data_IF_111343029257
#
_entry.id   IF_111343029257
#
_cell.length_a   1.000
_cell.length_b   1.000
_cell.length_c   1.000
_cell.angle_alpha   90.00
_cell.angle_beta   90.00
_cell.angle_gamma   90.00
#
_symmetry.space_group_name_H-M   'P 1'
#
loop_
_entity.id
_entity.type
_entity.pdbx_description
1 polymer ?
#
# COMPACT_ATOMS: atom_id res chain seq x y z
N UNK A 1 -18.17 4.78 -4.61
CA UNK A 1 -17.18 4.83 -5.84
C UNK A 1 -16.24 6.13 -5.81
N UNK A 2 -15.86 6.55 -4.59
CA UNK A 2 -15.83 8.21 -5.02
C UNK A 2 -14.55 8.58 -5.76
N UNK A 3 -14.45 9.31 -6.67
CA UNK A 3 -13.53 10.18 -7.52
C UNK A 3 -12.56 11.18 -6.32
N UNK A 4 -11.98 10.60 -6.41
CA UNK A 4 -10.80 11.27 -5.29
C UNK A 4 -10.49 12.53 -6.33
N UNK A 5 -10.68 13.65 -6.18
CA UNK A 5 -10.73 15.22 -6.99
C UNK A 5 -9.61 15.53 -6.41
N UNK A 6 -8.23 15.03 -7.42
CA UNK A 6 -6.63 15.45 -6.69
C UNK A 6 -5.98 16.54 -7.03
N UNK A 7 -7.09 18.02 -6.58
CA UNK A 7 -6.18 19.50 -6.84
C UNK A 7 -5.31 18.99 -5.47
N UNK A 8 -4.10 19.39 -5.46
CA UNK A 8 -2.75 19.48 -4.58
C UNK A 8 -1.58 18.82 -3.97
N UNK A 9 -0.12 18.85 -4.01
CA UNK A 9 0.41 17.95 -3.44
C UNK A 9 0.79 18.08 -2.06
N UNK A 10 -0.33 17.94 -1.80
CA UNK A 10 -0.41 17.64 -0.24
C UNK A 10 0.68 16.30 0.87
N UNK A 11 0.68 16.81 1.49
CA UNK A 11 0.98 15.66 3.11
C UNK A 11 0.15 14.39 2.59
N UNK A 12 -1.03 14.81 2.95
CA UNK A 12 -2.00 13.47 2.69
C UNK A 12 -1.96 12.62 0.92
N UNK A 13 -1.23 12.91 0.01
CA UNK A 13 -0.93 12.17 -0.55
C UNK A 13 -0.14 11.24 -0.62
N UNK A 14 1.11 11.90 -0.40
CA UNK A 14 2.02 10.94 0.01
C UNK A 14 1.93 9.81 1.24
N UNK A 15 0.76 10.33 2.58
CA UNK A 15 0.59 9.61 3.33
C UNK A 15 0.17 8.42 2.59
N UNK A 16 -1.26 8.24 1.41
CA UNK A 16 -1.45 7.39 0.83
C UNK A 16 -1.11 6.54 -0.14
N UNK A 17 0.26 6.87 -0.41
CA UNK A 17 0.95 6.56 -0.85
C UNK A 17 1.89 5.49 -0.36
N UNK A 18 2.25 6.25 0.80
CA UNK A 18 2.98 5.49 1.95
C UNK A 18 1.98 4.15 2.83
N UNK A 19 0.91 4.32 2.55
CA UNK A 19 0.04 3.87 3.11
C UNK A 19 -0.62 2.42 2.44
N UNK A 20 -0.46 2.78 0.95
CA UNK A 20 -0.99 1.63 0.04
C UNK A 20 0.35 0.72 -0.14
N UNK A 21 1.94 1.17 -0.25
CA UNK A 21 2.83 0.53 0.28
C UNK A 21 3.37 -0.15 1.27
N UNK A 22 2.96 0.46 2.54
CA UNK A 22 3.82 -0.56 3.85
C UNK A 22 2.84 -1.24 4.28
N UNK A 23 3.85 -3.03 4.20
CA UNK A 23 3.26 -4.26 4.23
C UNK A 23 2.42 -4.11 6.02
N UNK A 24 2.49 -3.29 6.66
CA UNK A 24 2.00 -3.43 8.03
C UNK A 24 0.60 -2.38 7.66
N UNK A 25 -0.10 -2.07 6.92
CA UNK A 25 -1.71 -1.69 6.16
C UNK A 25 -1.93 -2.68 6.09
N UNK A 26 -3.06 -2.27 6.76
CA UNK A 26 -4.28 -3.61 6.60
C UNK A 26 -5.31 -2.92 5.53
N UNK A 27 -5.87 -1.87 5.96
CA UNK A 27 -6.81 -1.02 5.25
C UNK A 27 -6.83 0.34 5.77
N UNK A 28 -6.85 1.61 4.81
CA UNK A 28 -7.42 2.85 5.17
C UNK A 28 -8.78 3.42 4.84
N UNK A 29 -9.05 4.01 4.85
CA UNK A 29 -9.96 5.20 5.10
C UNK A 29 -9.80 6.73 5.11
N UNK A 30 -9.79 7.10 3.81
CA UNK A 30 -10.62 8.77 3.65
C UNK A 30 -11.16 9.63 4.55
N UNK A 31 -11.12 10.64 5.04
CA UNK A 31 -11.93 11.39 5.94
C UNK A 31 -13.42 10.41 6.75
N UNK A 32 -12.61 9.47 7.62
CA UNK A 32 -13.12 9.40 8.41
C UNK A 32 -14.22 10.13 9.12
N UNK A 33 -15.72 9.12 9.58
CA UNK A 33 -16.84 10.11 10.46
C UNK A 33 -16.43 11.06 10.99
N UNK A 34 -16.69 12.43 11.75
CA UNK A 34 -16.29 13.38 12.14
C UNK A 34 -16.50 12.99 13.78
N UNK A 35 -15.95 13.68 14.45
CA UNK A 35 -16.12 13.44 15.77
C UNK A 35 -16.04 14.75 16.51
N UNK A 36 -16.01 15.03 17.67
CA UNK A 36 -16.12 16.40 18.50
C UNK A 36 -14.89 16.22 19.39
N UNK A 37 -14.10 17.33 19.18
CA UNK A 37 -13.05 17.68 20.16
C UNK A 37 -13.50 18.83 21.43
N UNK A 38 -12.87 18.78 22.25
CA UNK A 38 -12.77 20.02 23.18
C UNK A 38 -11.19 20.17 23.91
N UNK A 39 -10.90 21.65 23.62
CA UNK A 39 -9.82 22.33 24.14
C UNK A 39 -10.12 23.55 25.02
N UNK A 40 -9.32 23.77 25.79
CA UNK A 40 -8.77 25.45 25.74
C UNK A 40 -7.81 25.92 25.05
N UNK A 41 -7.99 26.77 24.38
CA UNK A 41 -7.15 28.39 23.90
C UNK A 41 -6.18 28.50 24.69
N UNK A 42 -5.66 29.58 24.40
CA UNK A 42 -4.36 30.76 25.07
C UNK A 42 -5.25 31.55 25.80
N UNK A 43 -6.24 32.13 25.88
CA UNK A 43 -7.15 32.62 26.68
C UNK A 43 -7.99 31.73 27.96
N UNK A 44 -8.04 30.54 28.10
CA UNK A 44 -8.38 29.78 28.76
C UNK A 44 -9.94 29.18 28.43
N UNK A 45 -10.63 29.73 27.46
CA UNK A 45 -11.16 29.60 27.35
C UNK A 45 -11.69 28.26 26.48
N UNK A 46 -12.97 27.35 26.91
CA UNK A 46 -12.81 26.12 26.32
C UNK A 46 -13.38 26.58 24.58
N UNK A 47 -12.88 26.10 24.29
CA UNK A 47 -13.42 25.67 22.55
C UNK A 47 -13.88 24.23 22.41
N UNK A 48 -14.69 23.83 21.43
CA UNK A 48 -15.70 22.63 20.99
C UNK A 48 -15.71 22.79 19.36
N UNK A 49 -15.43 21.77 18.83
CA UNK A 49 -16.20 21.49 17.24
C UNK A 49 -15.90 20.65 16.73
N UNK A 50 -16.74 20.27 15.63
CA UNK A 50 -16.71 19.10 14.95
C UNK A 50 -14.81 18.78 14.00
N UNK A 51 -14.36 17.18 14.22
CA UNK A 51 -13.22 17.35 13.72
C UNK A 51 -12.88 16.33 12.80
N UNK A 52 -12.66 16.18 11.61
CA UNK A 52 -12.38 14.82 10.44
C UNK A 52 -10.69 14.80 10.47
N UNK A 53 -10.25 13.87 10.61
CA UNK A 53 -9.36 13.41 10.49
C UNK A 53 -9.13 12.91 9.46
N UNK A 54 -7.63 13.31 8.82
CA UNK A 54 -7.58 12.49 7.45
C UNK A 54 -7.78 11.36 7.10
N UNK A 55 -6.88 10.44 8.05
CA UNK A 55 -7.53 8.76 7.84
C UNK A 55 -7.49 8.25 9.22
N UNK A 56 -8.46 7.15 9.03
CA UNK A 56 -8.51 5.97 10.00
C UNK A 56 -7.99 4.86 9.56
N UNK A 57 -6.84 4.23 10.09
CA UNK A 57 -5.74 3.28 9.28
C UNK A 57 -6.07 1.76 10.09
N UNK A 58 -6.09 0.51 9.22
CA UNK A 58 -6.08 -0.69 10.42
C UNK A 58 -4.55 -0.95 9.89
N UNK A 59 -4.05 -1.25 11.07
CA UNK A 59 -2.78 -2.03 11.05
C UNK A 59 -2.58 -3.43 11.35
N UNK A 60 -1.39 -4.13 11.61
CA UNK A 60 -1.31 -5.37 12.26
C UNK A 60 -1.18 -5.37 13.68
N UNK A 61 -0.96 -4.46 13.97
CA UNK A 61 -0.18 -3.98 15.48
C UNK A 61 -1.85 -2.97 16.25
N UNK A 62 -2.77 -2.77 15.26
CA UNK A 62 -3.84 -2.14 16.05
C UNK A 62 -4.53 -0.72 14.77
N UNK A 63 -5.44 -0.38 15.69
CA UNK A 63 -6.29 0.82 14.69
C UNK A 63 -5.80 2.47 15.20
N UNK A 64 -5.75 3.14 14.23
CA UNK A 64 -5.84 4.48 14.98
C UNK A 64 -6.42 5.62 13.84
N UNK A 65 -6.51 6.47 14.38
CA UNK A 65 -6.69 7.71 13.41
C UNK A 65 -5.56 8.42 13.20
N UNK A 66 -5.37 8.81 11.82
CA UNK A 66 -4.43 9.64 11.72
C UNK A 66 -4.65 11.11 11.12
N UNK A 67 -4.02 12.04 11.58
CA UNK A 67 -4.28 13.26 11.10
C UNK A 67 -2.51 13.75 10.98
N UNK A 68 -2.74 14.29 9.62
CA UNK A 68 -1.67 14.58 8.20
C UNK A 68 -1.22 16.16 8.56
N UNK A 69 0.03 16.61 8.97
CA UNK A 69 0.31 18.53 8.50
C UNK A 69 2.10 18.41 8.11
N UNK A 70 2.48 19.16 7.91
CA UNK A 70 3.67 19.98 7.84
C UNK A 70 4.11 20.23 9.52
N UNK A 71 5.68 20.10 9.64
CA UNK A 71 6.15 20.35 10.69
C UNK A 71 5.82 21.60 10.51
N UNK A 72 6.31 22.91 9.60
CA UNK A 72 6.20 24.06 9.96
C UNK A 72 4.27 24.27 10.05
N UNK A 73 3.64 23.41 9.17
CA UNK A 73 2.57 23.88 9.71
C UNK A 73 1.88 23.68 11.77
N UNK A 74 2.34 22.59 12.09
CA UNK A 74 2.27 22.24 13.48
C UNK A 74 2.66 23.43 14.44
N UNK A 75 3.95 23.68 14.00
CA UNK A 75 4.34 25.15 14.84
C UNK A 75 3.84 25.96 14.87
N UNK A 76 3.20 26.64 14.04
CA UNK A 76 1.84 27.66 14.12
C UNK A 76 1.15 27.36 14.94
N UNK A 77 0.45 26.27 14.47
CA UNK A 77 -0.63 25.14 15.23
C UNK A 77 -0.98 25.75 16.30
N UNK A 78 0.26 24.80 16.77
CA UNK A 78 0.47 25.05 18.16
C UNK A 78 0.66 26.02 19.06
N UNK A 79 1.07 27.32 18.53
CA UNK A 79 1.13 28.42 19.34
C UNK A 79 -0.25 29.14 18.98
N UNK A 80 -0.89 28.85 18.00
CA UNK A 80 -2.51 29.41 18.06
C UNK A 80 -3.44 28.54 18.83
N UNK A 81 -3.45 26.99 19.02
CA UNK A 81 -4.43 26.35 19.94
C UNK A 81 -3.39 25.24 20.12
N UNK A 82 -2.46 25.84 21.14
CA UNK A 82 -1.74 25.01 22.58
C UNK A 82 -2.38 23.66 23.27
N UNK A 83 -3.43 23.96 23.35
CA UNK A 83 -4.86 22.82 23.73
C UNK A 83 -4.92 21.58 23.22
N UNK A 84 -4.65 22.10 21.06
CA UNK A 84 -4.92 21.26 20.48
C UNK A 84 -4.14 20.20 19.40
N UNK A 85 -2.89 21.31 19.48
CA UNK A 85 -1.50 20.58 18.72
C UNK A 85 -0.29 20.92 19.73
N UNK A 86 0.61 19.81 20.39
CA UNK A 86 1.83 19.96 21.45
C UNK A 86 2.94 19.42 20.48
N UNK A 87 3.85 19.86 20.86
CA UNK A 87 5.26 18.40 20.63
C UNK A 87 5.91 18.50 22.26
N UNK A 88 6.23 17.21 21.85
CA UNK A 88 6.52 16.36 23.32
C UNK A 88 7.81 17.02 23.21
N UNK A 89 8.32 16.52 24.44
CA UNK A 89 9.87 16.48 25.07
C UNK A 89 10.67 15.57 23.45
N UNK A 90 10.06 14.34 23.90
CA UNK A 90 11.02 13.70 22.73
C UNK A 90 10.59 14.57 21.09
N UNK A 91 10.07 15.34 20.72
CA UNK A 91 9.98 15.80 19.03
C UNK A 91 7.94 15.43 18.94
N UNK A 92 8.23 14.01 19.05
CA UNK A 92 6.74 14.14 18.53
C UNK A 92 5.57 14.99 18.75
N UNK A 93 4.71 15.15 17.63
CA UNK A 93 4.00 16.12 17.88
C UNK A 93 2.41 15.19 18.14
N UNK A 94 1.53 15.73 19.40
CA UNK A 94 0.09 15.19 19.54
C UNK A 94 -1.08 16.00 19.40
N UNK A 95 -2.19 15.32 19.49
CA UNK A 95 -3.43 16.05 20.08
C UNK A 95 -3.97 15.39 21.02
N UNK A 96 -3.93 16.05 22.67
CA UNK A 96 -4.68 16.18 23.29
C UNK A 96 -6.37 15.70 22.64
N UNK A 97 -6.78 16.62 22.52
CA UNK A 97 -8.36 15.85 22.37
C UNK A 97 -8.52 15.27 21.78
N UNK A 98 -7.85 14.80 20.42
CA UNK A 98 -8.00 13.39 19.46
C UNK A 98 -7.76 12.03 20.11
N UNK A 99 -6.77 12.42 21.19
CA UNK A 99 -6.11 11.04 21.73
C UNK A 99 -7.27 10.95 22.83
N UNK A 100 -7.96 12.01 23.55
CA UNK A 100 -8.84 11.90 24.51
C UNK A 100 -10.49 10.59 23.81
N UNK A 101 -10.22 11.50 22.69
CA UNK A 101 -11.59 10.38 21.59
C UNK A 101 -10.90 9.39 21.64
N UNK A 102 -10.01 9.08 21.40
CA UNK A 102 -9.24 7.19 20.64
C UNK A 102 -9.11 6.41 21.90
N UNK A 103 -8.38 7.15 22.59
CA UNK A 103 -8.63 6.33 24.31
C UNK A 103 -10.03 5.85 24.68
N UNK A 104 -11.22 5.76 24.33
CA UNK A 104 -12.53 5.75 24.68
C UNK A 104 -13.09 4.26 23.76
N UNK A 105 -11.97 4.27 23.13
CA UNK A 105 -12.03 2.90 22.33
C UNK A 105 -10.97 1.81 22.83
N UNK A 106 -9.98 2.11 23.07
CA UNK A 106 -8.66 1.65 22.96
C UNK A 106 -8.07 1.98 22.39
N UNK A 107 -8.33 2.83 21.38
CA UNK A 107 -7.84 2.99 20.16
C UNK A 107 -6.65 3.96 19.95
N UNK A 108 -6.01 4.42 19.01
CA UNK A 108 -4.70 5.46 19.06
C UNK A 108 -5.49 6.71 18.11
N UNK A 109 -4.85 7.94 18.53
CA UNK A 109 -4.37 9.14 17.59
C UNK A 109 -3.12 9.84 17.48
N UNK A 110 -3.23 9.69 16.31
CA UNK A 110 -1.46 10.03 15.85
C UNK A 110 -1.10 10.94 14.91
N UNK A 111 -0.58 12.20 15.07
CA UNK A 111 -0.43 13.08 14.29
C UNK A 111 0.79 13.03 13.52
N UNK A 112 1.02 12.84 12.38
CA UNK A 112 1.99 12.33 11.58
C UNK A 112 2.23 13.43 10.82
N UNK A 113 3.94 13.95 10.14
CA UNK A 113 4.43 14.45 9.34
C UNK A 113 5.24 14.62 8.36
N UNK A 114 5.56 15.45 7.27
CA UNK A 114 6.02 15.17 6.36
C UNK A 114 7.79 14.79 6.78
N UNK A 115 8.40 15.23 7.67
CA UNK A 115 9.62 14.81 8.38
C UNK A 115 9.52 12.78 8.28
N UNK A 116 8.17 12.24 8.59
CA UNK A 116 8.30 10.91 8.47
C UNK A 116 8.65 10.60 7.11
N UNK A 117 8.29 11.06 6.11
CA UNK A 117 8.60 10.53 4.54
C UNK A 117 10.06 10.70 4.54
N UNK A 118 10.56 9.56 3.63
CA UNK A 118 11.45 9.38 3.04
C UNK A 118 11.58 10.09 2.10
N UNK A 119 12.66 11.65 1.69
CA UNK A 119 12.44 12.76 0.98
C UNK A 119 13.18 12.26 -0.35
N UNK A 120 13.64 10.93 -1.13
CA UNK A 120 13.41 10.58 -1.98
C UNK A 120 12.36 9.73 -3.08
N UNK A 121 11.31 9.46 -1.70
CA UNK A 121 10.33 8.93 -2.02
C UNK A 121 9.39 9.85 -2.55
N UNK A 122 9.04 10.90 -1.24
CA UNK A 122 8.52 12.13 -1.60
C UNK A 122 8.70 12.99 -3.31
N UNK A 123 9.98 13.28 -3.39
CA UNK A 123 10.62 13.53 -4.32
C UNK A 123 10.22 12.81 -5.97
N UNK A 124 10.25 11.62 -5.76
CA UNK A 124 9.86 10.53 -6.75
C UNK A 124 8.73 10.86 -7.14
N UNK A 125 7.62 10.77 -6.40
CA UNK A 125 6.42 10.65 -6.36
C UNK A 125 5.91 11.88 -7.21
N UNK A 126 6.48 13.17 -6.62
CA UNK A 126 6.27 14.32 -7.01
C UNK A 126 6.72 14.30 -8.76
N UNK A 127 7.55 13.82 -8.60
CA UNK A 127 8.06 13.70 -9.84
C UNK A 127 6.80 12.77 -11.07
N UNK A 128 6.61 11.80 -10.36
CA UNK A 128 5.82 10.68 -10.95
C UNK A 128 4.20 11.09 -11.13
N UNK A 129 3.91 12.47 -10.56
CA UNK A 129 2.26 12.84 -10.08
C UNK A 129 1.50 13.11 -11.55
N UNK A 130 2.73 13.70 -12.64
CA UNK A 130 2.28 14.01 -14.14
C UNK A 130 1.76 12.69 -14.66
N UNK A 131 2.21 11.92 -14.47
CA UNK A 131 2.23 10.24 -14.89
C UNK A 131 1.21 9.52 -14.16
N UNK A 132 0.43 9.53 -13.20
CA UNK A 132 -0.41 8.87 -11.80
C UNK A 132 -1.85 9.32 -12.54
N UNK A 133 -2.68 9.83 -13.78
CA UNK A 133 -3.46 9.51 -14.23
C UNK A 133 -3.75 9.21 -15.65
N UNK A 134 -2.53 8.52 -15.90
CA UNK A 134 -2.43 7.41 -16.83
C UNK A 134 -3.47 6.05 -16.80
N UNK A 135 -4.46 5.84 -17.64
CA UNK A 135 -5.01 4.58 -17.21
C UNK A 135 -4.54 3.27 -18.72
N UNK A 136 -3.64 2.60 -17.48
CA UNK A 136 -3.04 1.43 -18.80
C UNK A 136 -4.61 0.65 -19.01
N UNK A 137 -5.01 1.62 -20.37
CA UNK A 137 -6.08 0.27 -21.16
C UNK A 137 -5.59 -0.63 -22.15
N UNK A 138 -4.45 -0.23 -22.43
CA UNK A 138 -3.75 -1.28 -23.82
C UNK A 138 -2.39 -0.87 -23.12
N UNK A 139 -1.84 -2.62 -23.46
CA UNK A 139 -0.53 -2.91 -23.48
C UNK A 139 0.17 -2.81 -24.44
N UNK A 140 1.35 -1.79 -25.20
CA UNK A 140 1.55 -1.44 -26.41
C UNK A 140 2.77 -2.11 -26.08
N UNK A 141 3.11 -2.11 -27.94
CA UNK A 141 4.66 -3.20 -28.39
C UNK A 141 5.16 -2.50 -27.77
N UNK A 142 5.72 -1.39 -27.11
CA UNK A 142 6.62 -0.94 -26.26
C UNK A 142 6.72 -1.20 -25.12
N UNK A 143 5.29 -1.80 -24.08
CA UNK A 143 5.28 -1.76 -22.96
C UNK A 143 5.86 -3.23 -23.13
N UNK A 144 5.23 -4.11 -24.33
CA UNK A 144 5.19 -5.60 -23.81
C UNK A 144 7.22 -6.29 -24.21
N UNK A 145 7.58 -5.13 -25.30
CA UNK A 145 8.96 -5.47 -25.85
C UNK A 145 10.16 -4.86 -24.05
N UNK A 146 9.97 -4.04 -23.64
CA UNK A 146 10.28 -3.69 -22.34
C UNK A 146 10.30 -4.53 -21.28
N UNK A 147 9.16 -4.86 -21.28
CA UNK A 147 8.89 -6.40 -19.96
C UNK A 147 9.71 -7.80 -20.67
N UNK A 148 9.75 -8.64 -21.80
CA UNK A 148 10.58 -8.90 -22.19
C UNK A 148 12.25 -8.89 -21.80
N UNK A 149 12.21 -7.63 -22.70
CA UNK A 149 14.01 -7.69 -22.11
C UNK A 149 14.42 -7.37 -20.47
N UNK A 150 13.36 -6.64 -19.79
CA UNK A 150 13.57 -6.63 -18.30
C UNK A 150 13.57 -8.15 -17.66
N UNK A 151 12.80 -9.07 -18.01
CA UNK A 151 12.55 -10.53 -17.71
C UNK A 151 14.06 -11.55 -17.81
N UNK A 152 14.64 -10.69 -18.95
CA UNK A 152 16.49 -11.77 -19.59
C UNK A 152 17.58 -10.70 -18.28
N UNK A 153 16.91 -9.64 -18.12
CA UNK A 153 17.98 -8.45 -17.64
C UNK A 153 17.25 -7.71 -16.28
N UNK A 154 17.17 -8.59 -15.15
CA UNK A 154 16.43 -8.22 -14.05
C UNK A 154 17.09 -6.87 -13.47
N UNK A 155 16.71 -6.23 -12.99
CA UNK A 155 17.66 -5.15 -12.06
C UNK A 155 18.75 -4.21 -13.14
N UNK A 156 18.34 -4.26 -14.34
CA UNK A 156 18.98 -3.19 -15.28
C UNK A 156 18.56 -1.82 -15.03
N UNK A 157 19.30 -0.87 -15.47
CA UNK A 157 19.41 0.83 -14.98
C UNK A 157 18.37 1.46 -16.19
N UNK A 158 17.59 2.56 -15.87
CA UNK A 158 16.72 3.30 -17.06
C UNK A 158 17.46 3.32 -17.76
N UNK A 159 18.70 4.16 -18.03
CA UNK A 159 20.01 4.07 -18.88
C UNK A 159 20.74 3.57 -20.13
N UNK A 160 21.16 2.33 -18.96
CA UNK A 160 21.65 0.99 -19.63
C UNK A 160 19.70 0.62 -20.97
N UNK A 161 18.65 0.65 -20.05
CA UNK A 161 17.71 0.08 -20.59
C UNK A 161 17.44 1.07 -22.04
N UNK A 162 17.52 2.08 -21.89
CA UNK A 162 17.54 3.23 -23.06
C UNK A 162 18.25 2.72 -24.03
N UNK A 163 19.74 2.94 -23.82
CA UNK A 163 20.65 2.52 -24.60
C UNK A 163 20.91 1.22 -25.69
N UNK A 164 19.92 0.32 -24.81
CA UNK A 164 19.74 -0.96 -25.36
C UNK A 164 18.10 -0.75 -26.39
N UNK A 165 17.15 -0.39 -25.80
CA UNK A 165 16.23 -0.28 -26.51
C UNK A 165 15.96 1.20 -27.46
N UNK A 166 16.49 1.28 -28.68
CA UNK A 166 16.46 2.27 -29.49
C UNK A 166 14.98 3.33 -29.13
N UNK A 167 13.75 2.69 -29.34
CA UNK A 167 12.73 2.75 -29.55
C UNK A 167 11.84 3.07 -28.68
N UNK A 168 12.61 3.03 -27.35
CA UNK A 168 11.64 3.28 -26.03
C UNK A 168 12.29 4.15 -25.79
N UNK A 169 11.47 5.47 -24.75
CA UNK A 169 12.00 6.71 -24.39
C UNK A 169 11.94 7.15 -22.90
N UNK A 170 12.17 7.78 -22.19
CA UNK A 170 12.37 8.00 -20.47
C UNK A 170 10.55 8.09 -20.20
N UNK A 171 9.87 8.34 -20.75
CA UNK A 171 8.57 8.96 -20.71
C UNK A 171 7.86 7.79 -20.69
N UNK A 172 7.94 6.63 -21.97
CA UNK A 172 7.40 5.54 -21.78
C UNK A 172 8.08 4.39 -20.37
N UNK A 173 8.63 4.38 -19.74
CA UNK A 173 9.34 4.13 -18.50
C UNK A 173 8.66 4.54 -17.25
N UNK A 174 8.23 5.96 -16.97
CA UNK A 174 7.57 6.78 -16.06
C UNK A 174 6.16 6.34 -16.48
N UNK A 175 5.52 5.76 -17.58
CA UNK A 175 4.15 5.44 -17.37
C UNK A 175 4.50 4.39 -16.59
N UNK A 176 5.12 3.48 -17.05
CA UNK A 176 5.16 2.14 -16.98
C UNK A 176 5.56 1.88 -15.48
N UNK A 177 5.78 2.82 -14.77
CA UNK A 177 6.28 2.54 -13.50
C UNK A 177 5.09 3.30 -12.43
N UNK A 178 4.38 4.38 -13.32
CA UNK A 178 3.29 4.95 -12.28
C UNK A 178 1.81 4.37 -12.46
N UNK A 179 1.87 3.11 -13.16
CA UNK A 179 0.60 2.24 -13.86
C UNK A 179 1.08 1.00 -13.32
N UNK A 180 2.28 0.81 -12.88
CA UNK A 180 2.58 -0.33 -11.79
C UNK A 180 2.95 -1.65 -12.67
N UNK A 181 3.41 -1.67 -14.09
CA UNK A 181 3.89 -2.45 -15.13
C UNK A 181 5.32 -2.36 -14.55
N UNK A 182 5.91 -1.62 -14.31
CA UNK A 182 7.42 -1.80 -13.57
C UNK A 182 7.60 -1.50 -12.27
N UNK A 183 8.89 -2.22 -11.41
CA UNK A 183 8.28 -2.04 -10.10
C UNK A 183 9.78 -1.05 -10.10
N UNK A 184 9.85 -0.27 -9.29
CA UNK A 184 10.88 0.62 -8.62
C UNK A 184 10.98 0.85 -7.32
N UNK A 185 12.34 0.62 -6.25
CA UNK A 185 12.42 1.36 -5.35
C UNK A 185 11.99 2.64 -4.78
N UNK A 186 10.96 3.13 -5.12
CA UNK A 186 10.75 4.85 -4.88
C UNK A 186 11.43 5.63 -3.46
N UNK A 187 11.99 4.64 -3.06
CA UNK A 187 12.78 5.14 -1.19
C UNK A 187 14.54 5.82 -1.54
N UNK A 188 14.65 4.55 -2.79
CA UNK A 188 16.47 4.43 -3.36
C UNK A 188 16.95 5.62 -3.48
N UNK A 189 16.78 5.85 -4.46
CA UNK A 189 17.50 6.86 -5.41
C UNK A 189 16.58 7.97 -6.42
N UNK A 190 17.09 9.12 -6.33
CA UNK A 190 16.07 9.76 -7.03
C UNK A 190 15.60 9.41 -8.95
N UNK A 191 14.36 8.98 -9.09
CA UNK A 191 14.22 8.77 -10.58
C UNK A 191 14.85 9.12 -11.62
N UNK A 192 15.43 10.61 -11.51
CA UNK A 192 15.84 11.59 -12.79
C UNK A 192 17.57 10.93 -12.70
N UNK A 193 18.07 10.09 -12.10
CA UNK A 193 19.30 9.52 -11.76
C UNK A 193 19.04 8.19 -12.76
N UNK A 194 18.96 8.24 -13.71
CA UNK A 194 18.82 7.18 -14.69
C UNK A 194 19.69 6.18 -14.83
N UNK A 195 20.32 6.39 -14.25
CA UNK A 195 21.69 5.81 -14.14
C UNK A 195 22.46 4.99 -12.70
N UNK A 196 21.08 4.95 -12.00
CA UNK A 196 21.26 4.61 -10.45
C UNK A 196 19.83 3.35 -10.40
N UNK A 197 18.30 4.25 -11.07
CA UNK A 197 17.73 3.48 -10.97
C UNK A 197 17.45 2.31 -11.46
N UNK A 198 16.87 1.40 -10.85
CA UNK A 198 17.08 -0.40 -11.18
C UNK A 198 15.47 -0.14 -11.22
N UNK A 199 15.37 -1.70 -12.40
CA UNK A 199 13.81 -1.59 -13.19
C UNK A 199 13.67 -3.38 -12.39
N UNK A 200 12.76 -3.42 -12.34
CA UNK A 200 12.15 -4.54 -12.32
C UNK A 200 10.43 -4.92 -12.53
N UNK A 201 10.51 -6.35 -12.90
CA UNK A 201 9.08 -6.96 -13.51
C UNK A 201 8.10 -6.80 -12.13
N UNK A 202 8.30 -6.43 -10.72
CA UNK A 202 7.77 -6.62 -9.70
C UNK A 202 8.63 -6.87 -8.55
N UNK A 203 7.93 -6.39 -7.27
CA UNK A 203 8.08 -6.36 -6.37
C UNK A 203 8.89 -7.22 -5.90
N UNK A 204 8.85 -8.36 -5.80
CA UNK A 204 9.47 -9.80 -5.23
C UNK A 204 10.48 -9.93 -6.49
N UNK A 205 10.46 -9.90 -7.10
CA UNK A 205 11.43 -9.95 -8.27
C UNK A 205 12.31 -9.19 -7.39
N UNK A 206 12.56 -7.92 -7.61
CA UNK A 206 13.69 -6.91 -6.80
C UNK A 206 14.08 -7.72 -5.16
N UNK A 207 12.66 -8.07 -4.62
CA UNK A 207 12.87 -8.77 -2.98
C UNK A 207 14.36 -9.63 -3.23
N UNK A 208 13.71 -10.54 -3.87
CA UNK A 208 14.59 -12.01 -4.34
C UNK A 208 15.77 -11.28 -4.62
N UNK A 209 16.77 -10.73 -5.72
CA UNK A 209 17.56 -10.45 -5.90
C UNK A 209 18.81 -9.24 -4.68
N UNK A 210 17.71 -8.52 -4.16
CA UNK A 210 17.92 -7.78 -2.94
C UNK A 210 19.13 -8.66 -2.04
N UNK A 211 18.08 -9.64 -1.54
CA UNK A 211 18.40 -10.73 -0.58
C UNK A 211 19.29 -11.79 -0.90
N UNK A 212 19.51 -11.98 -2.09
CA UNK A 212 20.87 -12.79 -2.54
C UNK A 212 21.99 -12.46 -3.32
N UNK A 213 21.84 -10.98 -3.15
CA UNK A 213 23.14 -10.84 -3.28
C UNK A 213 23.56 -9.97 -1.90
N UNK A 214 22.94 -9.81 -0.40
CA UNK A 214 23.11 -9.90 0.97
C UNK A 214 23.81 -11.01 1.14
N UNK A 215 23.19 -12.63 0.82
CA UNK A 215 23.65 -13.69 1.56
C UNK A 215 24.89 -14.05 0.02
N UNK A 216 25.73 -13.67 -1.00
CA UNK A 216 26.75 -13.74 -0.96
C UNK A 216 27.63 -13.32 0.08
N UNK A 217 27.61 -12.70 0.86
CA UNK A 217 28.64 -12.36 1.49
C UNK A 217 28.93 -13.06 2.73
N UNK A 218 28.05 -13.91 3.24
CA UNK A 218 28.09 -14.88 4.44
C UNK A 218 28.06 -16.55 3.85
N UNK A 219 28.64 -17.40 4.04
CA UNK A 219 29.16 -18.59 4.24
C UNK A 219 28.45 -19.83 3.06
N UNK A 220 30.05 -20.36 2.75
CA UNK A 220 29.73 -21.45 2.45
C UNK A 220 29.34 -22.42 3.47
N UNK A 221 28.05 -23.13 3.41
CA UNK A 221 27.93 -24.29 3.92
C UNK A 221 26.34 -24.92 3.95
N UNK A 222 25.48 -25.59 3.38
CA UNK A 222 24.51 -26.72 3.74
C UNK A 222 23.53 -26.33 2.97
N UNK A 223 22.40 -27.60 2.55
CA UNK A 223 21.30 -27.17 1.32
C UNK A 223 20.13 -27.02 2.67
N UNK A 224 19.75 -25.98 2.49
CA UNK A 224 17.95 -25.82 3.04
C UNK A 224 17.37 -25.80 1.73
N UNK A 225 17.24 -26.09 0.65
CA UNK A 225 15.99 -26.08 -0.19
C UNK A 225 14.84 -25.45 0.10
N UNK A 226 14.45 -24.09 0.27
CA UNK A 226 13.06 -23.51 0.17
C UNK A 226 12.63 -24.02 -1.15
N UNK A 227 11.67 -24.99 -0.43
CA UNK A 227 10.35 -25.95 -1.54
C UNK A 227 9.66 -24.80 -2.40
N UNK A 228 10.19 -24.88 -3.33
CA UNK A 228 9.87 -23.71 -4.56
C UNK A 228 8.08 -24.42 -4.57
N UNK A 229 6.97 -23.52 -4.33
CA UNK A 229 6.03 -24.03 -5.03
C UNK A 229 5.45 -23.80 -5.98
N UNK A 230 5.85 -25.03 -6.74
CA UNK A 230 5.43 -24.95 -8.04
C UNK A 230 3.95 -25.01 -8.45
N UNK A 231 3.27 -24.43 -9.98
CA UNK A 231 2.00 -24.53 -10.45
C UNK A 231 1.46 -26.41 -10.16
N UNK A 232 0.45 -26.29 -9.98
CA UNK A 232 0.45 -27.83 -9.55
C UNK A 232 0.24 -28.68 -8.37
N UNK A 233 1.41 -28.48 -7.60
CA UNK A 233 2.00 -28.89 -6.33
C UNK A 233 0.67 -29.43 -5.72
N UNK A 234 0.43 -30.89 -4.76
CA UNK A 234 -0.29 -30.87 -3.99
C UNK A 234 0.02 -30.62 -2.59
N UNK A 235 -1.01 -30.23 -1.76
CA UNK A 235 -0.89 -29.74 -0.66
C UNK A 235 -2.28 -30.51 0.36
N UNK A 236 -1.90 -31.06 1.49
CA UNK A 236 -2.60 -31.66 2.43
C UNK A 236 -3.04 -30.38 3.34
N UNK A 237 -4.33 -30.23 4.02
CA UNK A 237 -5.24 -28.92 4.67
C UNK A 237 -6.09 -29.58 5.02
N UNK A 238 -5.98 -29.75 6.64
CA UNK A 238 -7.77 -30.07 7.06
C UNK A 238 -8.00 -31.93 6.90
N UNK A 239 -6.79 -32.13 6.82
CA UNK A 239 -7.35 -33.74 5.94
C UNK A 239 -7.67 -33.60 4.85
N UNK A 240 -7.85 -32.57 4.13
CA UNK A 240 -8.22 -33.16 2.22
C UNK A 240 -7.06 -32.53 1.64
N UNK A 241 -7.07 -33.22 0.66
CA UNK A 241 -5.96 -32.57 -0.67
C UNK A 241 -6.59 -31.52 -1.37
N UNK A 242 -5.30 -30.52 -1.84
CA UNK A 242 -5.52 -29.33 -2.83
C UNK A 242 -5.04 -29.22 -3.62
N UNK A 243 -4.50 -28.76 -4.52
CA UNK A 243 -3.95 -28.33 -5.60
C UNK A 243 -3.88 -27.00 -6.26
N UNK A 244 -2.56 -26.98 -6.31
CA UNK A 244 -2.33 -25.19 -6.17
C UNK A 244 -2.33 -24.81 -7.72
N UNK A 245 -3.48 -23.38 -8.14
CA UNK A 245 -3.64 -23.32 -9.55
C UNK A 245 -3.16 -21.39 -9.45
N UNK A 246 -2.51 -21.21 -10.54
CA UNK A 246 -2.66 -19.73 -10.66
C UNK A 246 -3.37 -19.18 -11.77
N UNK A 247 -4.41 -18.50 -11.63
CA UNK A 247 -5.29 -18.12 -12.87
C UNK A 247 -4.50 -17.00 -13.88
N UNK A 248 -4.85 -17.59 -15.07
CA UNK A 248 -4.00 -16.69 -16.53
C UNK A 248 -4.26 -15.43 -16.51
N UNK A 249 -5.42 -14.56 -15.35
CA UNK A 249 -5.69 -13.15 -15.21
C UNK A 249 -5.24 -12.35 -14.14
N UNK A 250 -4.15 -13.24 -13.16
CA UNK A 250 -3.42 -12.69 -12.29
C UNK A 250 -1.96 -11.59 -12.65
N UNK A 251 -1.67 -10.78 -13.36
CA UNK A 251 -0.93 -9.71 -13.45
C UNK A 251 -0.61 -9.25 -12.17
N UNK A 252 -0.76 -9.40 -11.15
CA UNK A 252 -0.47 -8.78 -10.23
C UNK A 252 0.50 -9.34 -8.98
N UNK A 253 -0.03 -10.91 -9.01
CA UNK A 253 1.13 -11.74 -8.60
C UNK A 253 0.02 -11.98 -6.48
N UNK A 254 -1.12 -11.04 -7.08
CA UNK A 254 -1.96 -11.17 -5.40
C UNK A 254 -3.05 -11.61 -4.95
N UNK A 255 -3.11 -12.84 -6.40
CA UNK A 255 -3.99 -14.15 -5.51
C UNK A 255 -3.87 -15.51 -6.13
N UNK A 256 -3.70 -16.23 -5.12
CA UNK A 256 -3.82 -17.65 -5.21
C UNK A 256 -5.06 -18.57 -5.34
N UNK A 257 -5.46 -20.11 -6.09
CA UNK A 257 -6.47 -20.53 -6.21
C UNK A 257 -6.06 -22.13 -5.37
N UNK A 258 -7.19 -22.24 -5.08
CA UNK A 258 -6.76 -23.79 -4.38
C UNK A 258 -7.88 -24.32 -5.32
N UNK A 259 -7.63 -25.80 -5.61
CA UNK A 259 -8.47 -26.90 -6.19
C UNK A 259 -9.09 -28.22 -5.04
N UNK A 260 -10.21 -28.17 -4.52
CA UNK A 260 -10.50 -29.61 -4.18
C UNK A 260 -10.10 -30.50 -4.76
N UNK A 261 -9.63 -31.28 -4.71
CA UNK A 261 -9.83 -32.58 -5.75
C UNK A 261 -10.66 -33.53 -5.73
N UNK A 262 -11.77 -33.41 -5.32
CA UNK A 262 -13.08 -33.82 -5.21
C UNK A 262 -14.18 -33.18 -6.01
N UNK A 263 -13.74 -31.78 -6.09
CA UNK A 263 -14.67 -31.01 -7.32
C UNK A 263 -13.97 -30.87 -8.66
N UNK A 264 -14.63 -30.89 -9.53
CA UNK A 264 -14.35 -31.19 -10.63
C UNK A 264 -14.91 -29.85 -11.56
N UNK A 265 -15.48 -29.03 -10.63
CA UNK A 265 -15.45 -27.63 -11.61
C UNK A 265 -15.73 -26.35 -10.25
N UNK A 266 -15.22 -26.36 -9.35
CA UNK A 266 -15.61 -25.00 -8.27
C UNK A 266 -14.28 -24.65 -8.02
N UNK A 267 -14.00 -23.67 -8.32
CA UNK A 267 -12.63 -22.62 -7.72
C UNK A 267 -13.06 -21.43 -6.63
N UNK A 268 -12.50 -21.47 -5.75
CA UNK A 268 -12.92 -20.62 -4.75
C UNK A 268 -11.84 -18.90 -5.11
N UNK A 269 -11.83 -17.96 -5.77
CA UNK A 269 -11.23 -16.84 -6.08
C UNK A 269 -11.90 -15.77 -4.68
N UNK A 270 -10.52 -16.13 -3.66
CA UNK A 270 -10.91 -15.41 -2.15
C UNK A 270 -10.17 -13.73 -2.68
N UNK A 271 -10.88 -12.73 -2.95
CA UNK A 271 -10.46 -11.58 -2.88
C UNK A 271 -10.69 -11.58 -1.32
N UNK A 272 -9.19 -10.56 -0.94
CA UNK A 272 -9.10 -10.04 0.74
C UNK A 272 -10.24 -9.61 1.20
N UNK A 273 -11.26 -8.83 -0.13
CA UNK A 273 -12.13 -8.27 0.79
C UNK A 273 -13.61 -9.33 1.53
N UNK A 274 -13.16 -10.74 1.49
CA UNK A 274 -13.98 -11.89 1.95
C UNK A 274 -13.77 -12.25 3.40
N UNK A 275 -12.02 -12.28 3.63
CA UNK A 275 -11.92 -12.93 5.32
C UNK A 275 -12.42 -12.03 5.99
N UNK A 276 -12.68 -11.15 6.03
CA UNK A 276 -13.73 -10.16 7.71
C UNK A 276 -14.83 -10.59 7.52
N UNK A 277 -15.54 -10.90 6.17
CA UNK A 277 -17.43 -11.01 6.48
C UNK A 277 -17.54 -12.35 7.33
N UNK A 278 -16.28 -13.16 6.77
CA UNK A 278 -16.53 -14.67 7.49
C UNK A 278 -16.35 -14.79 8.89
N UNK A 279 -15.35 -13.81 9.61
CA UNK A 279 -14.76 -13.78 10.69
C UNK A 279 -15.68 -12.70 11.80
N UNK A 280 -16.09 -11.91 11.23
CA UNK A 280 -17.40 -11.40 12.40
C UNK A 280 -18.74 -12.02 12.27
N UNK A 281 -18.99 -13.29 11.50
CA UNK A 281 -20.37 -14.08 11.71
C UNK A 281 -20.81 -15.16 13.05
N UNK A 282 -19.63 -15.19 13.30
CA UNK A 282 -19.94 -16.28 14.99
C UNK A 282 -20.41 -15.61 16.01
N UNK A 283 -21.48 -14.38 15.78
CA UNK A 283 -22.22 -14.26 17.28
C UNK A 283 -23.33 -13.17 16.98
N UNK A 284 -24.77 -14.32 16.93
CA UNK A 284 -26.02 -14.22 16.33
C UNK A 284 -26.62 -13.64 15.18
N UNK A 285 -27.95 -14.28 15.05
CA UNK A 285 -29.20 -14.46 14.80
C UNK A 285 -29.59 -13.06 13.95
N UNK A 286 -30.02 -13.14 12.47
CA UNK A 286 -31.04 -13.25 11.93
C UNK A 286 -32.35 -12.01 12.12
N UNK A 287 -32.63 -11.11 11.23
CA UNK A 287 -33.27 -11.24 10.05
C UNK A 287 -33.29 -10.30 8.93
N UNK A 288 -33.30 -10.90 7.96
CA UNK A 288 -33.90 -10.36 6.28
C UNK A 288 -33.61 -8.30 6.14
N UNK A 289 -33.23 -8.43 4.65
CA UNK A 289 -33.57 -8.17 3.30
C UNK A 289 -32.44 -8.00 2.40
N UNK A 290 -32.01 -8.69 1.11
CA UNK A 290 -33.35 -9.63 0.27
C UNK A 290 -32.40 -10.52 -0.69
N UNK A 291 -33.16 -11.77 -1.18
CA UNK A 291 -32.49 -12.65 -1.56
C UNK A 291 -32.95 -12.51 -3.13
N UNK A 292 -31.82 -12.53 -3.89
CA UNK A 292 -31.80 -13.25 -5.10
C UNK A 292 -32.00 -14.71 -5.15
N UNK A 293 -33.11 -15.57 -5.55
CA UNK A 293 -32.99 -16.74 -5.84
C UNK A 293 -33.92 -16.98 -7.17
N UNK A 294 -32.82 -17.87 -8.24
CA UNK A 294 -33.57 -18.83 -9.27
C UNK A 294 -32.58 -19.85 -9.19
N UNK A 295 -32.77 -21.16 -8.65
CA UNK A 295 -34.05 -22.66 -9.08
C UNK A 295 -32.96 -23.66 -10.19
N UNK A 296 -33.02 -24.52 -9.49
CA UNK A 296 -32.43 -25.66 -10.35
C UNK A 296 -32.94 -26.40 -11.36
N UNK A 297 -32.30 -26.31 -12.38
CA UNK A 297 -32.45 -28.29 -12.79
C UNK A 297 -31.16 -28.61 -13.46
#
# INVERSE_FOLDING_TARGET
>A
MTEVDFESHTVELWAIYLMEHDPQVLEFYDQPPPFKIQYKNQAGRNIGHYHTPDFFVLRHDGACWEEWKTVKELEKLAQKYPGRYQKTASGYWRCPPGEAHASQFGLKYCVRTDAELNPVFTQNLMFLSDYLGFKSNLITDVHSTVLAYLWANPGITIAALLQELNHVCANDIYIMIATELLYVDLSAVPLVEHYRTRLWVSQQTHDAYTHASVVGVTTKNAPSSPTTLLPNTALEWDSALWTLVIPLLSLSGRAIALKPHEAINTSYTIRKKWILYLLLEKNRAIPCYTKARLIQK
#
